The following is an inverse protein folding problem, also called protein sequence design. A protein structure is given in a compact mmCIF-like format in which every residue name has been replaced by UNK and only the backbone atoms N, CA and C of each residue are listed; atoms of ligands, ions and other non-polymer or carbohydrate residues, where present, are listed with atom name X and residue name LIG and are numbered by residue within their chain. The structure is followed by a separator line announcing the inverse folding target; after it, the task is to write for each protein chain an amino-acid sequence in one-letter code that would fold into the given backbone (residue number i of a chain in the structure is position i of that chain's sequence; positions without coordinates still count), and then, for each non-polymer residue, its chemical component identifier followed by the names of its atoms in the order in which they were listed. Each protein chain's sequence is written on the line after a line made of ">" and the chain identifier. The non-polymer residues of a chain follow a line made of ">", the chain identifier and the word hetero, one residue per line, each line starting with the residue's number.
data_IF_143315311936
#
_entry.id   IF_143315311936
#
_cell.length_a   1.000
_cell.length_b   1.000
_cell.length_c   1.000
_cell.angle_alpha   90.00
_cell.angle_beta   90.00
_cell.angle_gamma   90.00
#
_symmetry.space_group_name_H-M   'P 1'
#
loop_
_entity.id
_entity.type
_entity.pdbx_description
1 polymer ?
#
# COMPACT_ATOMS: atom_id res chain seq x y z
N UNK A 1 17.74 20.57 -8.77
CA UNK A 1 17.13 18.81 -8.07
C UNK A 1 15.44 19.44 -7.90
N UNK A 2 14.87 18.77 -8.46
CA UNK A 2 13.62 19.25 -8.48
C UNK A 2 13.03 19.20 -7.30
N UNK A 3 12.05 20.09 -6.80
CA UNK A 3 11.14 19.89 -5.76
C UNK A 3 10.53 18.13 -5.86
N UNK A 4 10.62 17.90 -3.98
CA UNK A 4 10.00 16.97 -3.92
C UNK A 4 8.63 17.32 -3.73
N UNK A 5 7.67 17.39 -5.07
CA UNK A 5 6.19 16.93 -4.65
C UNK A 5 6.18 16.22 -3.82
N UNK A 6 5.65 16.62 -2.30
CA UNK A 6 5.32 15.93 -1.12
C UNK A 6 4.15 15.06 -1.45
N UNK A 7 4.44 13.55 -1.34
CA UNK A 7 3.20 12.85 -1.54
C UNK A 7 2.49 12.26 -0.48
N UNK A 8 0.87 13.17 -0.55
CA UNK A 8 0.03 12.99 0.54
C UNK A 8 -0.23 11.56 0.86
N UNK A 9 0.22 10.59 1.51
CA UNK A 9 0.20 9.42 1.47
C UNK A 9 -1.17 9.03 2.38
N UNK A 10 -1.75 10.62 3.20
CA UNK A 10 -2.99 9.90 3.80
C UNK A 10 -3.97 10.48 3.00
N UNK A 11 -4.01 11.10 2.20
CA UNK A 11 -4.97 11.44 1.00
C UNK A 11 -5.22 10.00 -0.08
N UNK A 12 -4.19 9.21 -0.27
CA UNK A 12 -3.84 8.05 -1.00
C UNK A 12 -4.11 7.13 -0.20
N UNK A 13 -3.97 6.82 1.08
CA UNK A 13 -4.47 5.56 2.11
C UNK A 13 -6.36 5.26 2.09
N UNK A 14 -6.38 6.40 2.48
CA UNK A 14 -7.87 7.06 2.63
C UNK A 14 -8.89 6.81 1.23
N UNK A 15 -8.31 7.09 0.09
CA UNK A 15 -8.89 6.76 -1.05
C UNK A 15 -8.95 5.21 -1.33
N UNK A 16 -7.68 4.67 -1.06
CA UNK A 16 -7.64 3.40 -1.22
C UNK A 16 -8.72 2.31 -0.55
N UNK A 17 -8.63 3.15 0.59
CA UNK A 17 -9.47 1.94 2.00
C UNK A 17 -10.97 2.53 1.91
N UNK A 18 -11.72 3.76 0.90
CA UNK A 18 -13.22 3.90 0.99
C UNK A 18 -13.59 2.92 0.18
N UNK A 19 -13.06 1.93 -0.72
CA UNK A 19 -14.12 0.93 -1.91
C UNK A 19 -14.35 -0.21 -0.64
N UNK A 20 -13.75 -0.27 0.73
CA UNK A 20 -14.02 -1.39 1.69
C UNK A 20 -15.50 -2.09 1.35
N UNK A 21 -16.66 -0.51 1.29
CA UNK A 21 -17.90 -1.07 2.15
C UNK A 21 -18.72 -1.04 0.27
N UNK A 22 -17.64 -0.79 -0.76
CA UNK A 22 -18.28 -0.85 -1.99
C UNK A 22 -18.52 -2.23 -2.61
N UNK A 23 -19.59 -2.16 -3.96
CA UNK A 23 -19.55 -3.44 -4.66
C UNK A 23 -17.84 -3.62 -4.95
N UNK A 24 -17.52 -5.06 -4.78
CA UNK A 24 -16.04 -5.73 -5.26
C UNK A 24 -15.85 -5.11 -6.89
N UNK A 25 -15.03 -5.03 -7.16
CA UNK A 25 -14.44 -4.28 -8.96
C UNK A 25 -14.55 -2.89 -8.42
N UNK A 26 -14.95 -2.12 -7.43
CA UNK A 26 -14.85 -0.77 -8.20
C UNK A 26 -13.70 -0.16 -7.34
N UNK A 27 -13.17 0.75 -8.82
CA UNK A 27 -11.43 0.98 -8.65
C UNK A 27 -11.30 2.47 -8.26
N UNK A 28 -10.34 2.38 -7.29
CA UNK A 28 -9.51 4.13 -6.94
C UNK A 28 -8.77 4.31 -7.89
N UNK A 29 -9.13 5.44 -8.25
CA UNK A 29 -8.97 6.77 -8.99
C UNK A 29 -7.60 7.46 -8.13
N UNK A 30 -6.47 6.95 -8.68
CA UNK A 30 -5.04 7.77 -8.33
C UNK A 30 -4.22 8.30 -9.50
N UNK A 31 -4.28 9.37 -9.10
CA UNK A 31 -2.85 10.12 -10.64
C UNK A 31 -1.70 9.51 -11.07
N UNK A 32 -1.80 9.72 -12.40
CA UNK A 32 -0.17 8.92 -12.34
C UNK A 32 0.84 9.50 -11.86
N UNK A 33 0.83 10.74 -11.66
CA UNK A 33 2.20 11.26 -10.46
C UNK A 33 2.07 10.59 -9.62
N UNK A 34 0.84 10.49 -8.73
CA UNK A 34 0.44 9.37 -7.09
C UNK A 34 1.06 8.18 -7.32
N UNK A 35 0.79 7.44 -8.45
CA UNK A 35 1.48 6.41 -8.76
C UNK A 35 3.08 5.89 -8.86
N UNK A 36 3.44 6.86 -9.48
CA UNK A 36 4.78 7.19 -9.48
C UNK A 36 5.38 7.37 -8.45
N UNK A 37 5.15 8.43 -7.62
CA UNK A 37 5.41 9.15 -6.39
C UNK A 37 5.71 8.08 -5.01
N UNK A 38 4.37 6.73 -5.28
CA UNK A 38 4.84 5.68 -4.36
C UNK A 38 6.02 4.47 -4.83
N UNK A 39 5.84 4.12 -6.20
CA UNK A 39 6.97 3.43 -7.41
C UNK A 39 8.33 3.71 -6.32
N UNK A 40 8.34 5.70 -6.78
CA UNK A 40 10.03 6.28 -6.39
C UNK A 40 10.44 5.99 -4.66
N UNK A 41 9.42 6.24 -3.93
CA UNK A 41 9.34 6.46 -2.83
C UNK A 41 9.70 4.75 -2.02
N UNK A 42 8.98 3.48 -1.99
CA UNK A 42 8.96 2.40 -1.58
C UNK A 42 10.45 1.85 -2.18
N UNK A 43 10.94 2.03 -3.63
CA UNK A 43 12.32 1.98 -3.92
C UNK A 43 13.24 2.33 -3.38
N UNK A 44 13.38 3.62 -3.08
CA UNK A 44 14.12 4.11 -1.81
C UNK A 44 14.11 3.42 -0.63
N UNK A 45 13.11 3.09 -0.01
CA UNK A 45 13.59 2.41 1.04
C UNK A 45 13.08 0.75 1.02
N UNK A 46 13.27 0.11 0.03
CA UNK A 46 13.93 -0.89 -0.38
C UNK A 46 14.86 -1.10 -0.57
N UNK A 47 15.81 -0.08 -1.07
CA UNK A 47 17.24 0.01 -1.00
C UNK A 47 17.65 0.31 0.10
N UNK A 48 17.05 0.79 1.03
CA UNK A 48 17.76 1.46 2.43
C UNK A 48 18.13 0.24 3.28
N UNK A 49 16.83 -0.78 3.31
CA UNK A 49 16.84 -2.05 3.41
C UNK A 49 17.52 -2.90 3.53
N UNK A 50 17.75 -4.17 4.05
CA UNK A 50 18.65 -5.40 4.02
C UNK A 50 18.09 -6.21 2.76
N UNK A 51 18.52 -7.30 1.92
CA UNK A 51 18.22 -7.57 1.31
C UNK A 51 17.23 -9.26 1.92
N UNK A 52 17.99 -9.33 3.16
CA UNK A 52 17.93 -10.39 3.76
C UNK A 52 17.47 -9.71 5.23
N UNK A 53 15.98 -9.62 5.27
CA UNK A 53 15.34 -8.87 6.30
C UNK A 53 15.56 -10.12 7.94
N UNK A 54 15.90 -8.67 8.89
CA UNK A 54 15.84 -9.68 10.24
C UNK A 54 14.56 -9.13 10.82
N UNK A 55 13.74 -10.23 10.98
CA UNK A 55 12.28 -9.16 11.87
C UNK A 55 11.92 -9.98 13.34
N UNK A 56 11.50 -9.61 14.31
CA UNK A 56 10.75 -9.87 15.16
C UNK A 56 9.26 -10.29 15.19
N UNK A 57 9.12 -11.07 16.26
CA UNK A 57 7.71 -11.77 16.30
C UNK A 57 6.97 -10.65 17.66
N UNK A 58 5.47 -10.04 17.41
CA UNK A 58 4.83 -10.56 16.60
C UNK A 58 4.33 -9.71 15.14
N UNK A 59 3.95 -10.75 14.33
CA UNK A 59 4.06 -10.04 12.85
C UNK A 59 3.60 -11.35 12.21
N UNK A 60 2.47 -10.58 11.12
CA UNK A 60 1.60 -11.81 10.21
C UNK A 60 2.36 -12.09 8.87
N UNK A 61 1.82 -13.09 8.49
CA UNK A 61 2.56 -13.33 6.87
C UNK A 61 1.44 -13.58 6.48
N UNK A 62 1.25 -13.14 5.25
CA UNK A 62 0.22 -13.22 3.96
C UNK A 62 1.04 -14.05 3.13
N UNK A 63 0.50 -14.98 2.13
CA UNK A 63 1.06 -15.27 1.20
C UNK A 63 0.09 -14.38 -0.05
N UNK A 64 0.00 -15.03 -1.53
CA UNK A 64 -0.36 -14.38 -2.62
C UNK A 64 -1.45 -13.86 -2.36
N UNK A 65 -1.62 -12.56 -3.17
CA UNK A 65 -2.26 -11.49 -3.45
C UNK A 65 -3.40 -11.48 -5.24
N UNK A 66 -1.92 -11.46 -6.11
CA UNK A 66 -2.42 -11.42 -7.22
C UNK A 66 -3.68 -10.92 -7.59
N UNK A 67 -3.57 -9.32 -6.96
CA UNK A 67 -4.44 -8.17 -7.27
C UNK A 67 -5.64 -8.52 -7.06
N UNK A 68 -6.14 -9.09 -6.59
CA UNK A 68 -7.44 -9.53 -5.40
C UNK A 68 -7.51 -7.93 -4.39
N UNK A 69 -7.75 -7.38 -5.12
CA UNK A 69 -7.60 -6.25 -3.63
C UNK A 69 -9.04 -6.18 -2.68
N UNK A 70 -9.95 -6.82 -2.76
CA UNK A 70 -11.34 -6.69 -1.75
C UNK A 70 -10.44 -7.94 -1.17
N UNK A 71 -10.02 -9.01 -0.92
CA UNK A 71 -9.51 -9.95 -0.87
C UNK A 71 -8.58 -9.72 0.47
N UNK A 72 -7.67 -8.81 -0.24
CA UNK A 72 -6.90 -7.83 0.49
C UNK A 72 -7.20 -7.28 2.05
N UNK A 73 -8.17 -6.39 1.77
CA UNK A 73 -9.10 -5.48 2.00
C UNK A 73 -9.33 -6.14 3.41
N UNK A 74 -9.93 -7.17 2.93
CA UNK A 74 -10.60 -7.96 4.16
C UNK A 74 -9.88 -9.28 4.54
N UNK A 75 -8.17 -9.05 4.57
CA UNK A 75 -7.05 -9.77 4.99
C UNK A 75 -6.85 -8.50 6.58
N UNK A 76 -6.94 -7.60 6.10
CA UNK A 76 -6.65 -6.31 7.16
C UNK A 76 -7.46 -6.68 8.05
N UNK A 77 -9.12 -6.74 7.79
CA UNK A 77 -10.18 -6.54 8.51
C UNK A 77 -9.93 -7.34 9.54
N UNK A 78 -9.74 -8.21 9.50
CA UNK A 78 -9.49 -9.76 10.08
C UNK A 78 -8.06 -9.80 11.06
N UNK A 79 -6.92 -8.62 10.23
CA UNK A 79 -5.75 -9.42 10.84
C UNK A 79 -5.40 -7.75 11.32
N UNK A 80 -6.01 -6.95 11.39
CA UNK A 80 -5.81 -5.38 11.78
C UNK A 80 -5.53 -4.56 10.12
N UNK A 81 -5.66 -3.36 11.07
CA UNK A 81 -4.96 -2.42 9.60
C UNK A 81 -4.01 -1.92 9.78
N UNK A 82 -2.57 -1.93 9.10
CA UNK A 82 -1.63 -1.32 9.26
C UNK A 82 -1.41 0.60 10.25
#
# INVERSE_FOLDING_TARGET
>A
MSDSEKLNLDSIIGRLLEVQGSRPGKNVQLTENEIRGLCLKSREIFLSQPILLELEAPLKICGDIHGQYYDLLRLFEYGGFP
#
